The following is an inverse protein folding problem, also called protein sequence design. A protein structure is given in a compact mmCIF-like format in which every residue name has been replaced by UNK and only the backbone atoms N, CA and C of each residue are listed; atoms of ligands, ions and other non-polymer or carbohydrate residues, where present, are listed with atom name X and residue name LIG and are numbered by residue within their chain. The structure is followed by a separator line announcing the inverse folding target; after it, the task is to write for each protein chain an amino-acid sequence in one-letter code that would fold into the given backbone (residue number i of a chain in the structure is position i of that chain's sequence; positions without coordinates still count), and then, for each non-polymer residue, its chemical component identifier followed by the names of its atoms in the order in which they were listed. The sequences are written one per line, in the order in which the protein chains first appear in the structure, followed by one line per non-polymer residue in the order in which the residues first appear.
data_IF_060011098565
#
_entry.id   IF_060011098565
#
_cell.length_a   1.000
_cell.length_b   1.000
_cell.length_c   1.000
_cell.angle_alpha   90.00
_cell.angle_beta   90.00
_cell.angle_gamma   90.00
#
_symmetry.space_group_name_H-M   'P 1'
#
loop_
_entity.id
_entity.type
_entity.pdbx_description
1 polymer ?
#
# COMPACT_ATOMS: atom_id res chain seq x y z
N UNK A 1 -29.89 -34.74 0.40
CA UNK A 1 -31.00 -33.73 0.43
C UNK A 1 -31.24 -33.39 2.12
N UNK A 2 -31.33 -32.26 2.50
CA UNK A 2 -31.42 -31.53 3.58
C UNK A 2 -31.31 -30.07 3.95
N UNK A 3 -32.35 -29.14 3.03
CA UNK A 3 -31.96 -27.79 2.98
C UNK A 3 -32.59 -27.45 4.66
N UNK A 4 -31.60 -26.67 4.81
CA UNK A 4 -32.11 -25.95 5.92
C UNK A 4 -32.08 -24.29 5.53
N UNK A 5 -33.06 -22.89 5.24
CA UNK A 5 -33.26 -22.17 5.34
C UNK A 5 -32.59 -21.44 6.10
N UNK A 6 -31.90 -20.13 5.83
CA UNK A 6 -31.37 -19.05 6.62
C UNK A 6 -32.35 -18.10 6.54
N UNK A 7 -32.82 -17.62 7.42
CA UNK A 7 -34.16 -16.31 7.31
C UNK A 7 -33.50 -14.84 6.62
N UNK A 8 -34.10 -14.03 6.28
CA UNK A 8 -33.76 -12.95 5.83
C UNK A 8 -34.08 -11.84 6.84
N UNK A 9 -32.79 -10.53 6.97
CA UNK A 9 -32.49 -10.03 7.77
C UNK A 9 -33.08 -8.61 7.18
N UNK A 10 -34.18 -7.93 6.70
CA UNK A 10 -34.39 -6.80 6.53
C UNK A 10 -33.88 -5.55 7.50
N UNK A 11 -33.30 -5.10 6.82
CA UNK A 11 -32.61 -3.60 7.54
C UNK A 11 -33.61 -2.54 7.37
N UNK A 12 -34.31 -2.38 8.22
CA UNK A 12 -35.51 -1.25 7.96
C UNK A 12 -35.17 0.10 8.83
N UNK A 13 -34.89 1.04 7.76
CA UNK A 13 -34.47 2.62 7.84
C UNK A 13 -35.16 3.36 9.35
N UNK A 14 -34.06 3.88 9.71
CA UNK A 14 -34.83 4.77 10.48
C UNK A 14 -34.27 6.16 10.92
N UNK A 15 -34.38 7.53 9.64
CA UNK A 15 -34.03 8.34 9.69
C UNK A 15 -34.29 9.78 10.34
N UNK A 16 -35.09 9.40 11.02
CA UNK A 16 -35.15 10.49 11.90
C UNK A 16 -35.27 10.79 13.27
N UNK A 17 -34.28 10.31 14.31
CA UNK A 17 -33.80 10.58 14.73
C UNK A 17 -31.97 11.50 15.22
N UNK A 18 -31.20 11.95 14.53
CA UNK A 18 -30.37 12.75 14.30
C UNK A 18 -30.39 14.44 14.00
N UNK A 19 -31.49 14.71 14.32
CA UNK A 19 -31.79 16.50 14.56
C UNK A 19 -31.27 16.72 16.15
N UNK A 20 -30.62 16.63 16.72
CA UNK A 20 -30.13 17.98 17.44
C UNK A 20 -28.68 18.12 18.24
N UNK A 21 -28.21 19.00 18.50
CA UNK A 21 -26.72 19.04 18.72
C UNK A 21 -25.85 18.91 18.02
N UNK A 22 -25.46 19.88 16.68
CA UNK A 22 -24.25 20.81 16.30
C UNK A 22 -24.26 21.88 16.63
N UNK A 23 -23.08 21.86 17.99
CA UNK A 23 -22.94 22.98 18.36
C UNK A 23 -21.41 23.32 17.48
N UNK A 24 -20.90 24.53 17.18
CA UNK A 24 -19.91 24.99 15.95
C UNK A 24 -19.05 24.82 16.87
N UNK A 25 -17.83 24.24 17.14
CA UNK A 25 -16.40 24.59 17.14
C UNK A 25 -15.84 23.44 17.35
N UNK A 26 -15.54 22.37 15.95
CA UNK A 26 -13.83 21.34 16.21
C UNK A 26 -14.11 21.41 14.63
N UNK A 27 -13.42 22.82 14.21
CA UNK A 27 -12.78 22.55 12.78
C UNK A 27 -11.46 21.47 12.73
N UNK A 28 -11.50 20.35 12.50
CA UNK A 28 -10.82 19.56 11.77
C UNK A 28 -10.46 20.49 10.06
N UNK A 29 -9.07 20.86 9.71
CA UNK A 29 -9.11 21.63 8.42
C UNK A 29 -9.04 20.62 7.31
N UNK A 30 -10.18 20.64 6.83
CA UNK A 30 -11.04 19.83 5.39
C UNK A 30 -10.87 21.05 4.64
N UNK A 31 -9.79 21.23 3.73
CA UNK A 31 -9.98 22.10 2.94
C UNK A 31 -10.72 21.93 1.81
N UNK A 32 -11.18 20.65 1.45
CA UNK A 32 -12.05 19.99 1.05
C UNK A 32 -13.63 20.14 1.69
N UNK A 33 -14.50 20.81 0.27
CA UNK A 33 -16.01 20.61 0.58
C UNK A 33 -16.49 20.14 -0.62
N UNK A 34 -17.53 18.69 -0.02
CA UNK A 34 -18.41 18.05 -1.20
C UNK A 34 -19.87 19.25 -1.20
N UNK A 35 -20.09 19.51 -2.40
CA UNK A 35 -21.41 19.86 -2.43
C UNK A 35 -22.64 19.08 -1.91
N UNK A 36 -23.44 20.14 -1.27
CA UNK A 36 -24.87 19.51 -0.76
C UNK A 36 -25.72 18.32 -1.43
N UNK A 37 -25.78 18.36 -3.10
CA UNK A 37 -26.04 17.32 -3.40
C UNK A 37 -25.14 16.06 -4.02
N UNK A 38 -23.80 16.27 -3.54
CA UNK A 38 -22.72 14.72 -3.33
C UNK A 38 -22.17 15.49 -4.77
N UNK A 39 -22.44 16.05 -6.05
CA UNK A 39 -22.04 16.10 -7.15
C UNK A 39 -20.89 17.03 -7.42
N UNK A 40 -20.31 18.02 -6.39
CA UNK A 40 -18.57 18.24 -6.69
C UNK A 40 -17.86 18.04 -4.75
N UNK A 41 -17.10 18.40 -5.60
CA UNK A 41 -15.52 18.16 -4.84
C UNK A 41 -14.93 19.45 -4.85
N UNK A 42 -14.39 20.35 -3.89
CA UNK A 42 -13.76 21.52 -4.18
C UNK A 42 -12.75 21.49 -3.12
N UNK A 43 -11.51 21.48 -3.38
CA UNK A 43 -10.56 22.24 -2.99
C UNK A 43 -10.06 23.13 -2.93
N UNK A 44 -10.33 23.98 -1.85
CA UNK A 44 -10.71 25.37 -1.34
C UNK A 44 -9.21 25.88 -1.27
N UNK A 45 -8.25 25.46 -1.03
CA UNK A 45 -6.60 26.07 -0.83
C UNK A 45 -6.33 25.79 -2.36
N UNK A 46 -6.31 24.71 -3.12
CA UNK A 46 -5.58 24.70 -4.40
C UNK A 46 -6.47 24.81 -5.87
N UNK A 47 -8.12 25.12 -5.27
CA UNK A 47 -8.99 25.38 -6.31
C UNK A 47 -8.95 24.16 -7.28
N UNK A 48 -8.89 23.01 -6.76
CA UNK A 48 -9.21 21.51 -7.50
C UNK A 48 -10.37 21.24 -7.85
N UNK A 49 -11.08 21.04 -8.14
CA UNK A 49 -12.56 20.76 -8.30
C UNK A 49 -13.19 19.60 -9.13
N UNK A 50 -13.24 18.50 -8.35
CA UNK A 50 -13.99 17.35 -9.14
C UNK A 50 -15.49 17.48 -9.10
N UNK A 51 -15.81 17.45 -10.43
CA UNK A 51 -17.49 16.71 -10.68
C UNK A 51 -17.45 15.41 -11.70
N UNK A 52 -18.77 15.04 -12.28
CA UNK A 52 -18.55 13.62 -13.00
C UNK A 52 -17.75 14.22 -14.58
N UNK A 53 -18.33 15.31 -14.76
CA UNK A 53 -17.25 15.81 -16.37
C UNK A 53 -15.61 15.93 -15.84
N UNK A 54 -15.18 15.26 -14.40
CA UNK A 54 -14.08 14.58 -13.91
C UNK A 54 -13.54 16.47 -13.47
N UNK A 55 -11.92 16.01 -12.89
CA UNK A 55 -11.16 17.05 -12.58
C UNK A 55 -10.82 18.51 -13.55
N UNK A 56 -11.16 19.47 -12.60
CA UNK A 56 -10.82 20.90 -13.44
C UNK A 56 -10.15 21.71 -12.18
N UNK A 57 -9.26 22.87 -12.88
CA UNK A 57 -8.36 23.41 -11.73
C UNK A 57 -6.64 22.92 -11.91
N UNK A 58 -6.63 21.93 -12.50
CA UNK A 58 -5.29 21.67 -12.84
C UNK A 58 -4.81 22.37 -13.80
N UNK A 59 -4.12 23.77 -13.43
CA UNK A 59 -3.07 23.79 -14.57
C UNK A 59 -2.13 23.41 -15.02
N UNK A 60 -1.56 23.21 -16.69
CA UNK A 60 -1.39 22.84 -17.67
C UNK A 60 0.45 22.73 -17.58
N UNK A 61 0.70 22.88 -16.44
CA UNK A 61 1.92 23.41 -15.91
C UNK A 61 3.28 21.82 -16.26
N UNK A 62 2.18 20.83 -16.44
CA UNK A 62 3.56 19.45 -15.78
C UNK A 62 2.86 18.23 -16.63
N UNK A 63 2.80 18.83 -18.07
CA UNK A 63 3.36 17.42 -18.96
C UNK A 63 2.16 15.95 -18.69
N UNK A 64 0.96 15.71 -18.04
CA UNK A 64 0.24 14.68 -18.08
C UNK A 64 -0.72 15.53 -19.62
N UNK A 65 -0.60 14.87 -20.64
CA UNK A 65 -1.25 15.27 -21.65
C UNK A 65 -2.63 14.74 -21.43
N UNK A 66 -3.38 16.21 -21.72
CA UNK A 66 -4.96 15.88 -21.24
C UNK A 66 -5.63 15.03 -20.88
N UNK A 67 -5.24 13.82 -19.70
CA UNK A 67 -6.44 13.22 -19.60
C UNK A 67 -7.63 13.92 -18.87
N UNK A 68 -8.47 15.03 -19.46
CA UNK A 68 -10.02 15.13 -18.90
C UNK A 68 -10.74 13.29 -18.75
N UNK A 69 -10.47 13.02 -17.88
CA UNK A 69 -11.48 11.98 -17.40
C UNK A 69 -12.80 12.47 -17.15
N UNK A 70 -13.86 11.91 -17.58
CA UNK A 70 -14.76 11.82 -17.21
C UNK A 70 -15.82 10.29 -16.59
N UNK A 71 -16.69 10.39 -16.07
CA UNK A 71 -17.81 9.31 -15.87
C UNK A 71 -17.98 8.27 -16.96
N UNK A 72 -17.92 9.01 -17.98
CA UNK A 72 -18.79 8.66 -19.39
C UNK A 72 -17.67 7.54 -20.17
N UNK A 73 -16.30 7.94 -20.32
CA UNK A 73 -15.05 7.71 -21.08
C UNK A 73 -14.62 6.47 -20.55
N UNK A 74 -15.67 5.96 -19.63
CA UNK A 74 -14.76 4.02 -19.15
C UNK A 74 -16.28 2.99 -19.48
N UNK A 75 -15.18 2.32 -19.75
CA UNK A 75 -16.11 0.90 -19.31
C UNK A 75 -15.64 0.14 -18.63
N UNK A 76 -16.48 0.13 -17.76
CA UNK A 76 -15.61 -0.87 -16.64
C UNK A 76 -16.33 -2.05 -16.09
N UNK A 77 -15.32 -2.70 -16.28
CA UNK A 77 -15.25 -4.30 -15.43
C UNK A 77 -16.28 -4.41 -14.28
N UNK A 78 -17.37 -5.07 -14.19
CA UNK A 78 -17.77 -4.80 -13.01
C UNK A 78 -17.44 -6.30 -11.35
N UNK A 79 -16.31 -6.74 -11.95
CA UNK A 79 -15.91 -7.84 -11.44
C UNK A 79 -14.96 -6.74 -10.66
N UNK A 80 -14.61 -6.82 -8.88
CA UNK A 80 -13.61 -5.84 -8.84
C UNK A 80 -12.01 -6.40 -8.49
N UNK A 81 -11.05 -6.03 -8.68
CA UNK A 81 -9.62 -6.28 -8.92
C UNK A 81 -9.59 -6.43 -7.68
N UNK A 82 -9.73 -5.56 -6.26
CA UNK A 82 -9.54 -5.56 -4.85
C UNK A 82 -10.41 -4.98 -4.44
N UNK A 83 -10.69 -5.20 -2.69
CA UNK A 83 -11.01 -4.38 -1.82
C UNK A 83 -10.29 -3.62 -1.01
N UNK A 84 -10.24 -2.35 -0.61
CA UNK A 84 -10.01 -2.04 0.42
C UNK A 84 -10.92 -1.14 1.32
N UNK A 85 -11.05 -1.10 2.64
CA UNK A 85 -11.62 -0.50 3.94
C UNK A 85 -12.55 0.24 3.45
N UNK A 86 -12.47 1.06 2.83
CA UNK A 86 -13.38 2.19 2.44
C UNK A 86 -13.83 2.21 0.79
N UNK A 87 -12.79 1.18 -0.35
CA UNK A 87 -12.85 1.44 -1.29
C UNK A 87 -13.12 0.38 -2.49
N UNK A 88 -13.35 0.22 -3.54
CA UNK A 88 -13.82 -1.15 -4.33
C UNK A 88 -12.38 -0.55 -5.59
N UNK A 89 -11.61 -1.31 -6.09
CA UNK A 89 -10.45 -1.41 -7.24
C UNK A 89 -11.24 -2.18 -8.55
N UNK A 90 -11.68 -1.52 -9.86
CA UNK A 90 -11.99 -1.73 -10.66
C UNK A 90 -11.14 -1.72 -11.70
N UNK A 91 -11.04 -2.69 -13.10
CA UNK A 91 -10.37 -2.01 -13.98
C UNK A 91 -11.50 -1.65 -14.54
N UNK A 92 -11.12 -0.97 -15.70
CA UNK A 92 -11.70 -0.63 -16.91
C UNK A 92 -11.12 -0.12 -17.97
N UNK A 93 -11.68 -0.22 -18.76
CA UNK A 93 -11.57 0.24 -20.48
C UNK A 93 -12.03 1.85 -20.56
N UNK A 94 -10.26 2.12 -20.70
CA UNK A 94 -10.85 3.86 -21.67
C UNK A 94 -11.37 3.96 -22.95
N UNK A 95 -12.34 3.81 -23.19
CA UNK A 95 -12.96 4.10 -24.46
C UNK A 95 -12.51 4.80 -25.93
N UNK A 96 -12.45 5.73 -25.83
CA UNK A 96 -11.69 6.84 -27.06
C UNK A 96 -9.75 6.35 -27.07
N UNK A 97 -9.00 5.91 -26.25
CA UNK A 97 -7.50 5.54 -26.40
C UNK A 97 -7.50 3.53 -26.17
N UNK A 98 -8.34 3.09 -26.20
CA UNK A 98 -8.22 1.55 -25.54
C UNK A 98 -7.48 1.35 -24.50
N UNK A 99 -7.00 2.49 -23.96
CA UNK A 99 -5.99 1.66 -22.72
C UNK A 99 -7.03 1.01 -21.48
N UNK A 100 -6.41 -0.30 -20.96
CA UNK A 100 -7.22 -0.43 -19.28
C UNK A 100 -6.60 0.81 -18.52
N UNK A 101 -6.84 1.32 -17.38
CA UNK A 101 -6.65 1.53 -16.12
C UNK A 101 -7.54 1.29 -14.91
N UNK A 102 -7.16 1.27 -13.80
CA UNK A 102 -8.19 1.08 -12.58
C UNK A 102 -8.42 2.19 -12.39
N UNK A 103 -9.64 2.18 -11.78
CA UNK A 103 -10.32 2.83 -10.89
C UNK A 103 -10.85 2.45 -9.53
N UNK A 104 -10.16 3.16 -8.65
CA UNK A 104 -10.74 2.81 -6.84
C UNK A 104 -11.36 3.84 -7.00
N UNK A 105 -12.55 3.25 -6.52
CA UNK A 105 -13.86 4.10 -5.89
C UNK A 105 -14.21 4.32 -4.39
N UNK A 106 -13.91 5.63 -3.74
CA UNK A 106 -14.21 5.42 -2.56
C UNK A 106 -15.35 6.34 -2.15
N UNK A 107 -16.12 5.73 -1.13
CA UNK A 107 -17.18 6.31 -0.45
C UNK A 107 -16.99 7.02 0.29
N UNK A 108 -17.78 8.15 -0.11
CA UNK A 108 -17.57 9.30 0.87
C UNK A 108 -19.04 9.68 1.43
N UNK A 109 -18.69 8.83 2.65
CA UNK A 109 -19.70 8.52 4.00
C UNK A 109 -19.37 10.14 5.07
N UNK A 110 -18.45 10.03 5.07
CA UNK A 110 -17.85 10.58 7.01
C UNK A 110 -16.16 11.65 6.15
N UNK A 111 -16.22 12.66 7.43
CA UNK A 111 -15.38 13.65 7.01
C UNK A 111 -13.97 13.09 7.23
N UNK A 112 -13.10 11.35 7.70
CA UNK A 112 -12.43 10.72 7.79
C UNK A 112 -12.34 10.70 6.17
N UNK A 113 -13.13 10.41 5.32
CA UNK A 113 -13.03 9.57 4.12
C UNK A 113 -12.82 10.77 3.23
N UNK A 114 -13.13 12.02 3.03
CA UNK A 114 -12.72 13.65 2.45
C UNK A 114 -11.62 14.04 3.11
N UNK A 115 -10.84 13.55 4.51
CA UNK A 115 -9.54 14.07 4.71
C UNK A 115 -8.56 12.88 4.08
N UNK A 116 -9.01 11.09 3.86
CA UNK A 116 -8.44 10.35 2.93
C UNK A 116 -8.15 10.17 1.71
N UNK A 117 -8.88 11.02 1.31
CA UNK A 117 -9.03 11.55 -0.08
C UNK A 117 -8.62 12.91 -0.06
N UNK A 118 -8.40 13.48 0.55
CA UNK A 118 -7.39 14.98 0.76
C UNK A 118 -5.98 14.39 0.34
N UNK A 119 -5.77 13.63 1.38
CA UNK A 119 -3.63 13.27 1.46
C UNK A 119 -3.78 12.13 0.32
N UNK A 120 -4.68 11.95 -0.19
CA UNK A 120 -4.38 11.06 -1.66
C UNK A 120 -4.55 11.65 -2.77
N UNK A 121 -5.28 12.90 -3.03
CA UNK A 121 -4.95 13.58 -4.34
C UNK A 121 -3.83 14.62 -4.00
N UNK A 122 -3.81 14.93 -3.15
CA UNK A 122 -2.51 15.93 -2.99
C UNK A 122 -1.29 15.44 -2.90
N UNK A 123 -1.21 13.64 -2.47
CA UNK A 123 0.13 13.07 -2.35
C UNK A 123 0.53 12.74 -3.62
N UNK A 124 -0.38 12.32 -4.65
CA UNK A 124 -0.66 11.85 -6.51
C UNK A 124 0.11 13.59 -7.05
N UNK A 125 -0.16 14.66 -6.76
CA UNK A 125 0.77 15.41 -7.07
C UNK A 125 1.77 15.88 -7.46
N UNK A 126 2.45 15.83 -6.10
CA UNK A 126 3.87 15.85 -5.54
C UNK A 126 4.31 14.62 -5.98
N UNK A 127 4.07 13.13 -6.16
CA UNK A 127 4.65 12.03 -6.58
C UNK A 127 4.60 12.03 -8.12
N UNK A 128 4.06 12.39 -8.93
CA UNK A 128 3.86 12.55 -10.36
C UNK A 128 4.86 12.07 -11.44
N UNK A 129 6.37 12.17 -11.00
CA UNK A 129 7.33 12.35 -11.60
C UNK A 129 7.94 10.86 -11.00
N UNK A 130 7.85 10.39 -10.23
CA UNK A 130 8.60 8.79 -9.73
C UNK A 130 7.93 7.92 -10.62
N UNK A 131 8.56 7.15 -11.57
CA UNK A 131 7.85 5.70 -12.53
C UNK A 131 8.07 4.61 -11.15
N UNK A 132 7.83 4.78 -9.90
CA UNK A 132 8.46 3.76 -8.92
C UNK A 132 7.19 4.21 -8.61
N UNK A 133 6.34 5.07 -8.39
CA UNK A 133 4.76 4.91 -7.72
C UNK A 133 3.98 4.93 -8.94
N UNK A 134 3.02 4.41 -8.02
CA UNK A 134 1.60 4.57 -9.46
C UNK A 134 0.89 5.50 -9.60
N UNK A 135 0.73 5.96 -11.17
CA UNK A 135 0.31 6.75 -11.44
C UNK A 135 -0.97 7.32 -11.61
N UNK A 136 -1.21 8.07 -10.89
CA UNK A 136 -2.78 8.62 -10.89
C UNK A 136 -2.66 9.57 -12.17
N UNK A 137 -4.35 9.14 -13.11
CA UNK A 137 -4.47 10.08 -14.33
C UNK A 137 -5.52 10.67 -13.91
N UNK A 138 -6.21 10.89 -13.17
CA UNK A 138 -7.57 11.69 -12.79
C UNK A 138 -8.42 11.24 -11.80
N UNK A 139 -9.47 12.15 -11.22
CA UNK A 139 -10.67 11.37 -10.88
C UNK A 139 -11.98 12.39 -11.56
N UNK A 140 -13.14 11.80 -10.96
CA UNK A 140 -14.32 11.82 -11.43
C UNK A 140 -15.53 11.25 -10.11
N UNK A 141 -16.72 12.32 -10.00
CA UNK A 141 -17.53 11.71 -9.50
C UNK A 141 -18.71 10.88 -9.86
N UNK A 142 -18.77 9.66 -9.43
CA UNK A 142 -20.40 8.87 -9.87
C UNK A 142 -21.10 9.58 -9.47
N UNK A 143 -22.30 9.60 -10.70
CA UNK A 143 -23.75 11.25 -10.17
C UNK A 143 -24.29 9.86 -9.38
N UNK A 144 -25.03 10.69 -8.66
CA UNK A 144 -25.97 10.09 -7.52
C UNK A 144 -25.24 9.02 -6.51
N UNK A 145 -24.59 8.93 -6.44
CA UNK A 145 -24.11 7.97 -5.37
C UNK A 145 -22.72 8.46 -4.15
N UNK A 146 -22.15 9.34 -3.99
CA UNK A 146 -21.20 10.08 -3.52
C UNK A 146 -20.44 9.58 -3.15
N UNK A 147 -19.81 8.65 -4.52
CA UNK A 147 -18.82 7.86 -4.77
C UNK A 147 -17.38 8.70 -5.54
N UNK A 148 -16.28 8.93 -4.85
CA UNK A 148 -15.03 9.57 -5.61
C UNK A 148 -14.48 8.18 -6.30
N UNK A 149 -13.96 8.51 -7.56
CA UNK A 149 -13.57 7.88 -8.76
C UNK A 149 -12.09 8.06 -8.72
N UNK A 150 -11.09 7.57 -8.17
CA UNK A 150 -9.64 7.92 -8.91
C UNK A 150 -9.33 6.84 -10.07
N UNK A 151 -9.10 7.42 -10.98
CA UNK A 151 -8.52 6.38 -12.19
C UNK A 151 -6.62 6.65 -12.23
N UNK A 152 -6.34 5.33 -12.54
CA UNK A 152 -4.44 5.10 -12.29
C UNK A 152 -4.14 4.51 -13.27
N UNK A 153 -2.99 4.01 -13.68
CA UNK A 153 -2.46 3.47 -14.64
C UNK A 153 -2.85 1.97 -14.10
N UNK A 154 -3.23 0.69 -14.71
CA UNK A 154 -3.07 -0.29 -14.49
C UNK A 154 -1.53 -1.08 -14.45
N UNK A 155 -2.13 -2.18 -13.48
CA UNK A 155 -0.86 -3.04 -13.01
C UNK A 155 -1.27 -4.66 -13.40
N UNK A 156 -0.93 -4.72 -14.89
CA UNK A 156 -0.93 -5.73 -15.18
C UNK A 156 -0.73 -7.64 -14.55
N UNK A 157 0.07 -7.16 -13.73
CA UNK A 157 0.76 -8.43 -13.02
C UNK A 157 0.14 -8.37 -11.31
N UNK A 158 -0.62 -7.51 -11.03
CA UNK A 158 -1.63 -7.39 -9.62
C UNK A 158 -0.21 -7.10 -8.38
N UNK A 159 -0.42 -7.02 -7.68
CA UNK A 159 0.40 -7.29 -5.94
C UNK A 159 1.32 -8.06 -5.69
N UNK A 160 2.18 -7.70 -5.08
CA UNK A 160 2.94 -8.30 -4.76
C UNK A 160 2.40 -9.62 -3.95
N UNK A 161 1.41 -9.40 -3.16
CA UNK A 161 0.70 -10.59 -2.58
C UNK A 161 0.30 -11.62 -3.74
N UNK A 162 -0.27 -11.47 -4.74
CA UNK A 162 -1.16 -11.91 -6.00
C UNK A 162 0.45 -12.81 -6.27
N UNK A 163 1.41 -11.93 -6.54
CA UNK A 163 2.68 -12.73 -7.35
C UNK A 163 3.07 -13.78 -5.88
N UNK A 164 3.42 -13.33 -4.80
CA UNK A 164 4.12 -14.73 -3.89
C UNK A 164 2.99 -15.73 -3.86
N UNK A 165 1.28 -15.71 -3.98
CA UNK A 165 0.83 -16.67 -4.11
C UNK A 165 0.86 -18.10 -4.97
N UNK A 166 0.66 -17.25 -6.57
CA UNK A 166 0.68 -17.75 -7.48
C UNK A 166 2.46 -18.49 -7.42
N UNK A 167 3.38 -17.49 -7.18
CA UNK A 167 4.78 -18.58 -7.58
C UNK A 167 4.64 -19.75 -6.48
N UNK A 168 4.14 -19.67 -4.89
CA UNK A 168 3.97 -21.13 -4.36
C UNK A 168 2.91 -21.86 -5.07
N UNK A 169 1.53 -21.67 -5.13
CA UNK A 169 1.23 -22.40 -6.06
C UNK A 169 1.82 -23.30 -7.22
N UNK A 170 2.56 -22.00 -8.10
CA UNK A 170 3.75 -23.34 -9.16
C UNK A 170 4.64 -24.41 -8.82
N UNK A 171 5.53 -24.17 -7.38
CA UNK A 171 5.75 -25.06 -6.91
C UNK A 171 5.07 -26.04 -6.82
N UNK A 172 3.97 -25.80 -5.87
CA UNK A 172 2.89 -27.02 -5.83
C UNK A 172 2.54 -27.96 -7.08
N UNK A 173 2.20 -26.79 -7.82
CA UNK A 173 2.08 -27.89 -9.53
C UNK A 173 2.82 -28.26 -9.85
N UNK A 174 4.21 -28.21 -10.12
CA UNK A 174 5.98 -28.65 -10.11
C UNK A 174 5.93 -29.99 -9.37
N UNK A 175 5.50 -30.56 -8.35
CA UNK A 175 5.95 -31.02 -7.37
C UNK A 175 7.12 -30.28 -6.37
N UNK A 176 7.44 -29.32 -6.38
CA UNK A 176 8.63 -29.04 -6.15
C UNK A 176 8.19 -28.36 -4.50
N UNK A 177 9.17 -28.13 -3.37
CA UNK A 177 9.30 -27.56 -2.39
C UNK A 177 8.45 -25.88 -2.23
N UNK A 178 7.38 -25.93 -1.70
CA UNK A 178 6.93 -24.10 -1.88
C UNK A 178 7.89 -23.81 -1.29
N UNK A 179 8.76 -22.22 -2.07
CA UNK A 179 9.29 -21.71 -1.72
C UNK A 179 9.01 -19.99 -1.88
N UNK A 180 9.74 -19.22 -1.31
CA UNK A 180 9.55 -17.94 -1.85
C UNK A 180 10.12 -17.45 -3.09
N UNK A 181 10.25 -16.41 -3.42
CA UNK A 181 11.16 -15.25 -4.40
C UNK A 181 12.25 -15.84 -4.36
N UNK A 182 13.23 -16.04 -5.66
CA UNK A 182 14.27 -16.52 -5.73
C UNK A 182 14.86 -15.02 -5.65
N UNK A 183 16.47 -14.93 -5.18
CA UNK A 183 16.82 -14.19 -4.77
C UNK A 183 17.36 -13.14 -5.73
N UNK A 184 17.91 -13.34 -7.02
CA UNK A 184 17.64 -12.32 -8.29
C UNK A 184 16.71 -11.50 -8.27
N UNK A 185 15.55 -12.54 -8.61
CA UNK A 185 14.29 -11.41 -8.64
C UNK A 185 13.68 -10.89 -7.09
N UNK A 186 14.02 -11.47 -6.08
CA UNK A 186 13.77 -10.33 -4.78
C UNK A 186 14.73 -9.46 -4.89
N UNK A 187 15.97 -9.02 -5.14
CA UNK A 187 16.90 -7.92 -5.57
C UNK A 187 16.02 -6.73 -6.21
N UNK A 188 15.64 -7.91 -7.76
CA UNK A 188 14.96 -6.47 -8.61
C UNK A 188 13.84 -6.06 -8.04
N UNK A 189 13.08 -6.41 -7.22
CA UNK A 189 11.76 -6.13 -6.20
C UNK A 189 12.09 -5.22 -5.16
N UNK A 190 12.88 -5.38 -4.35
CA UNK A 190 13.87 -4.92 -2.95
C UNK A 190 14.51 -3.40 -4.12
N UNK A 191 15.37 -3.18 -5.06
CA UNK A 191 15.99 -2.47 -5.70
C UNK A 191 14.55 -1.11 -5.72
N UNK A 192 13.62 -1.76 -6.52
CA UNK A 192 12.78 -0.23 -6.85
C UNK A 192 11.81 0.05 -5.73
N UNK A 193 11.96 -0.78 -4.87
CA UNK A 193 10.87 -0.70 -3.34
C UNK A 193 11.61 0.11 -2.66
N UNK A 194 13.00 -0.11 -2.72
CA UNK A 194 13.67 0.93 -1.82
C UNK A 194 13.76 2.52 -2.68
N UNK A 195 14.30 2.31 -4.08
CA UNK A 195 14.18 3.60 -4.64
C UNK A 195 12.48 4.69 -4.67
N UNK A 196 11.96 3.66 -4.75
CA UNK A 196 10.41 4.44 -4.68
C UNK A 196 9.99 4.87 -2.95
N UNK A 197 10.78 4.30 -2.04
CA UNK A 197 11.00 4.98 -0.50
C UNK A 197 11.46 6.07 -0.42
N UNK A 198 12.76 6.08 -0.76
CA UNK A 198 14.00 7.05 -0.79
C UNK A 198 13.41 8.18 -1.68
N UNK A 199 12.68 8.06 -2.87
CA UNK A 199 11.78 9.16 -3.28
C UNK A 199 11.34 9.80 -2.05
N UNK A 200 10.14 9.22 -2.04
CA UNK A 200 8.90 9.98 -0.92
C UNK A 200 9.69 10.29 0.34
N UNK A 201 10.58 9.67 0.58
CA UNK A 201 11.35 10.35 1.94
C UNK A 201 12.15 11.60 1.81
N UNK A 202 12.91 11.89 0.77
CA UNK A 202 13.17 13.08 -0.09
C UNK A 202 12.71 13.79 0.15
N UNK A 203 11.38 13.52 -0.37
CA UNK A 203 9.90 14.76 -0.51
C UNK A 203 9.23 14.51 0.97
N UNK A 204 10.05 14.89 1.89
CA UNK A 204 9.29 14.60 3.35
C UNK A 204 8.45 14.15 3.30
N UNK A 205 7.84 12.67 2.85
CA UNK A 205 6.36 11.87 2.86
C UNK A 205 6.82 10.51 3.66
N UNK A 206 6.10 10.35 4.63
CA UNK A 206 5.88 9.06 5.16
C UNK A 206 4.96 8.21 4.13
N UNK A 207 4.93 6.50 4.05
CA UNK A 207 4.22 5.82 3.29
C UNK A 207 3.16 5.19 4.28
N UNK A 208 3.10 5.05 5.19
CA UNK A 208 2.56 4.56 6.37
C UNK A 208 2.11 3.33 6.34
N UNK A 209 1.79 2.71 5.30
CA UNK A 209 1.23 1.62 4.73
C UNK A 209 2.19 0.33 3.43
N UNK A 210 3.26 0.46 3.76
CA UNK A 210 4.21 -0.39 3.00
C UNK A 210 4.06 -1.98 3.25
N UNK A 211 3.25 -2.26 2.80
CA UNK A 211 2.75 -4.18 2.79
C UNK A 211 2.45 -4.63 0.80
N UNK A 212 2.64 -5.71 0.66
CA UNK A 212 2.67 -6.28 -0.48
C UNK A 212 1.57 -6.26 -0.98
N UNK A 213 0.41 -5.52 -0.75
CA UNK A 213 -1.04 -5.74 -1.57
C UNK A 213 -0.47 -4.21 -1.85
N UNK A 214 0.48 -3.46 -1.38
CA UNK A 214 0.05 -1.78 -1.59
C UNK A 214 1.44 -2.01 -2.61
N UNK A 215 2.41 -2.76 -3.34
CA UNK A 215 3.57 -2.76 -4.53
C UNK A 215 2.91 -3.41 -5.02
N UNK A 216 2.56 -2.96 -6.42
CA UNK A 216 2.30 -3.60 -7.78
C UNK A 216 3.25 -3.73 -8.91
N UNK A 217 3.01 -4.62 -9.78
CA UNK A 217 3.72 -4.78 -11.21
C UNK A 217 3.28 -4.77 -12.46
N UNK A 218 3.49 -3.81 -12.97
CA UNK A 218 2.96 -3.55 -14.19
C UNK A 218 3.71 -4.51 -15.49
N UNK A 219 3.09 -4.35 -16.74
CA UNK A 219 3.51 -5.26 -18.09
C UNK A 219 4.69 -5.44 -18.11
N UNK A 220 5.56 -3.96 -18.11
CA UNK A 220 7.05 -3.81 -18.15
C UNK A 220 7.91 -3.74 -17.07
N UNK A 221 7.48 -4.54 -16.13
CA UNK A 221 8.16 -5.22 -14.68
C UNK A 221 8.50 -4.21 -13.87
N UNK A 222 8.33 -2.40 -14.03
CA UNK A 222 8.05 -1.74 -12.92
C UNK A 222 7.35 -2.21 -12.14
N UNK A 223 8.52 -2.39 -10.44
CA UNK A 223 7.49 -2.29 -9.46
C UNK A 223 7.30 -1.28 -8.74
N UNK A 224 5.94 -0.78 -8.39
CA UNK A 224 5.45 0.38 -7.95
C UNK A 224 4.73 0.79 -7.11
N UNK A 225 5.28 1.77 -5.89
CA UNK A 225 4.29 1.19 -4.80
C UNK A 225 2.88 2.57 -4.91
N UNK A 226 1.49 1.67 -4.45
CA UNK A 226 0.31 2.49 -4.61
C UNK A 226 -0.24 2.92 -3.09
N UNK A 227 -0.84 3.24 -2.90
CA UNK A 227 -1.86 3.39 -2.11
C UNK A 227 -1.55 4.37 -1.04
N UNK A 228 -0.14 5.26 -1.23
CA UNK A 228 -0.04 6.10 -0.43
C UNK A 228 -0.79 7.18 -0.13
N UNK A 229 -1.93 7.27 0.12
CA UNK A 229 -3.14 8.28 0.39
C UNK A 229 -3.35 8.65 1.84
N UNK A 230 -2.56 7.29 2.90
CA UNK A 230 -2.56 7.98 4.13
C UNK A 230 -1.37 8.95 4.48
N UNK A 231 -0.11 8.81 3.02
CA UNK A 231 0.69 9.92 3.66
C UNK A 231 0.55 11.05 4.14
N UNK A 232 1.28 11.76 4.75
CA UNK A 232 1.59 12.93 5.79
C UNK A 232 2.87 13.77 5.35
N UNK A 233 3.06 14.49 4.74
CA UNK A 233 3.91 15.65 4.53
C UNK A 233 4.39 15.92 6.60
N UNK A 234 5.67 15.72 6.69
CA UNK A 234 6.35 16.30 8.04
C UNK A 234 6.72 17.42 8.03
N UNK A 235 6.11 18.54 8.82
CA UNK A 235 6.66 19.42 9.22
C UNK A 235 7.57 19.32 9.89
N UNK A 236 9.09 20.03 10.08
CA UNK A 236 10.50 19.86 10.14
C UNK A 236 9.88 20.86 11.77
N UNK A 237 9.08 21.74 11.75
CA UNK A 237 8.93 22.91 12.97
C UNK A 237 7.73 22.26 13.99
N UNK A 238 6.74 21.13 13.56
CA UNK A 238 6.09 20.46 14.32
C UNK A 238 5.98 18.91 14.48
N UNK A 239 6.92 18.73 15.37
CA UNK A 239 7.21 17.53 15.55
C UNK A 239 6.18 16.82 16.45
N UNK A 240 5.13 17.76 17.22
CA UNK A 240 4.24 17.22 18.15
C UNK A 240 3.17 16.91 17.89
N UNK A 241 2.65 16.49 16.32
CA UNK A 241 1.04 15.68 15.64
C UNK A 241 0.98 14.69 16.07
N UNK A 242 0.26 14.69 17.42
CA UNK A 242 -0.05 13.31 17.39
C UNK A 242 -1.74 12.51 17.03
N UNK A 243 -1.41 13.21 16.18
CA UNK A 243 -3.27 12.70 15.44
C UNK A 243 -2.64 11.18 15.18
N UNK A 244 -3.61 10.69 16.25
CA UNK A 244 -3.85 9.27 16.75
C UNK A 244 -4.93 8.68 15.48
N UNK A 245 -5.06 8.72 14.39
CA UNK A 245 -5.34 8.60 12.86
C UNK A 245 -4.82 6.74 13.01
N UNK A 246 -4.80 5.82 14.15
CA UNK A 246 -4.32 4.45 13.53
C UNK A 246 -5.63 3.88 13.15
N UNK A 247 -5.36 4.07 12.04
CA UNK A 247 -6.11 2.89 10.90
C UNK A 247 -6.28 1.11 12.01
N UNK A 248 -7.38 1.25 12.87
CA UNK A 248 -7.31 -0.16 13.37
C UNK A 248 -8.14 -1.15 12.61
N UNK A 249 -7.14 -2.21 12.10
CA UNK A 249 -7.25 -2.99 11.52
C UNK A 249 -6.31 -4.18 11.62
N UNK A 250 -6.56 -5.49 12.42
CA UNK A 250 -5.86 -6.38 12.90
C UNK A 250 -4.64 -7.18 11.31
N UNK A 251 -4.87 -7.41 10.18
CA UNK A 251 -4.51 -7.55 9.15
C UNK A 251 -3.44 -6.79 8.60
N UNK A 252 -3.77 -5.12 9.45
CA UNK A 252 -2.14 -4.59 8.37
C UNK A 252 -1.67 -4.33 9.52
N UNK A 253 -2.07 -4.49 10.81
CA UNK A 253 -0.65 -4.28 11.84
C UNK A 253 0.59 -5.24 11.51
N UNK A 254 0.42 -6.36 11.32
CA UNK A 254 1.43 -7.23 11.03
C UNK A 254 2.64 -6.61 10.57
N UNK A 255 2.78 -5.93 9.73
CA UNK A 255 3.92 -5.29 8.88
C UNK A 255 3.98 -3.74 10.05
N UNK A 256 3.07 -3.48 10.36
CA UNK A 256 3.75 -2.24 11.46
C UNK A 256 4.96 -2.00 12.06
N UNK A 257 5.32 -1.12 12.70
CA UNK A 257 7.01 -0.90 13.45
C UNK A 257 6.57 -1.12 14.49
N UNK A 258 7.64 -1.49 15.64
CA UNK A 258 7.15 -1.76 16.99
C UNK A 258 7.07 -0.41 17.93
N UNK A 259 7.62 0.91 17.28
CA UNK A 259 7.31 2.23 17.44
C UNK A 259 5.86 2.35 17.17
N UNK A 260 5.15 1.86 16.49
CA UNK A 260 3.80 2.52 15.81
C UNK A 260 2.87 1.65 16.42
N UNK A 261 2.93 0.64 17.01
CA UNK A 261 2.55 -0.61 17.69
C UNK A 261 2.38 -0.04 19.43
N UNK A 262 3.54 0.71 19.79
CA UNK A 262 3.47 1.58 21.27
C UNK A 262 2.64 2.99 20.96
N UNK A 263 2.47 3.13 20.29
CA UNK A 263 1.71 4.29 19.69
C UNK A 263 2.82 5.60 20.03
N UNK A 264 4.07 5.49 19.67
CA UNK A 264 4.98 6.48 19.50
C UNK A 264 4.80 7.00 18.17
N UNK A 265 5.70 8.05 17.97
CA UNK A 265 5.43 9.52 17.02
C UNK A 265 6.32 7.69 15.67
N UNK A 266 5.38 8.05 14.51
CA UNK A 266 6.02 7.00 13.50
C UNK A 266 7.49 8.10 12.59
N UNK A 267 7.81 7.82 11.95
CA UNK A 267 9.31 8.82 11.02
C UNK A 267 8.81 7.46 9.63
N UNK A 268 9.93 8.43 8.31
CA UNK A 268 10.58 7.47 7.84
C UNK A 268 10.76 6.04 8.00
N UNK A 269 11.41 5.59 8.93
CA UNK A 269 12.25 4.37 9.98
C UNK A 269 11.08 3.69 9.71
N UNK A 270 9.69 4.06 10.05
CA UNK A 270 8.34 2.74 10.34
C UNK A 270 8.27 2.19 8.87
N UNK A 271 8.64 2.91 7.57
CA UNK A 271 8.66 2.59 6.47
C UNK A 271 9.45 1.72 5.93
N UNK A 272 10.76 1.56 6.55
CA UNK A 272 11.70 1.11 6.73
C UNK A 272 11.26 -0.21 7.13
N UNK A 273 10.70 -0.35 8.42
CA UNK A 273 10.74 -1.52 8.64
C UNK A 273 9.57 -2.40 8.42
N UNK A 274 9.11 -1.96 7.56
CA UNK A 274 7.92 -2.34 7.23
C UNK A 274 8.28 -2.88 5.45
N UNK A 275 8.96 -2.08 4.21
CA UNK A 275 9.92 -2.79 3.67
C UNK A 275 10.67 -4.41 4.18
N UNK A 276 11.38 -4.26 5.47
CA UNK A 276 12.09 -5.53 6.00
C UNK A 276 11.04 -7.00 6.13
N UNK A 277 9.95 -6.16 6.41
CA UNK A 277 8.61 -7.12 6.68
C UNK A 277 8.32 -8.24 5.44
N UNK A 278 8.31 -6.91 4.39
CA UNK A 278 8.12 -7.24 2.84
C UNK A 278 8.77 -8.59 2.25
N UNK A 279 10.12 -7.45 2.64
CA UNK A 279 10.87 -8.93 1.50
C UNK A 279 11.99 -10.23 2.09
N UNK A 280 11.17 -9.88 4.14
CA UNK A 280 11.38 -11.23 4.28
C UNK A 280 10.29 -12.22 4.35
N UNK A 281 8.85 -12.13 3.78
CA UNK A 281 7.66 -12.12 3.48
C UNK A 281 8.35 -13.43 2.20
N UNK A 282 8.54 -12.16 1.23
CA UNK A 282 9.08 -12.71 0.29
C UNK A 282 10.19 -13.50 0.43
N UNK A 283 10.71 -13.35 0.38
CA UNK A 283 11.89 -14.84 0.73
C UNK A 283 11.31 -16.54 0.89
N UNK A 284 10.69 -15.97 2.27
CA UNK A 284 10.59 -17.00 2.88
C UNK A 284 8.89 -17.70 2.23
N UNK A 285 8.07 -17.24 1.86
CA UNK A 285 6.96 -17.59 0.93
C UNK A 285 5.70 -17.37 2.28
N UNK A 286 6.03 -16.85 3.80
CA UNK A 286 4.86 -16.56 4.88
C UNK A 286 5.42 -15.38 5.10
N UNK A 287 4.13 -14.96 5.74
CA UNK A 287 4.35 -13.75 6.90
C UNK A 287 5.60 -14.09 7.97
N UNK A 288 6.62 -13.74 8.59
CA UNK A 288 7.27 -14.23 10.02
C UNK A 288 6.04 -14.26 11.62
N UNK A 289 4.96 -13.47 10.98
CA UNK A 289 3.99 -13.59 12.11
C UNK A 289 2.94 -13.75 11.71
N UNK A 290 2.74 -14.55 11.08
CA UNK A 290 1.29 -15.53 10.76
C UNK A 290 1.10 -16.18 11.68
N UNK A 291 -0.41 -16.23 12.00
CA UNK A 291 -1.32 -16.77 12.65
C UNK A 291 -0.67 -16.27 14.26
N UNK A 292 -0.13 -15.21 14.59
CA UNK A 292 0.09 -14.83 15.85
C UNK A 292 -0.80 -13.64 16.19
N UNK A 293 -1.88 -13.79 17.27
CA UNK A 293 -2.08 -12.23 18.06
C UNK A 293 -1.57 -11.36 18.06
N UNK A 294 -2.35 -9.89 17.90
CA UNK A 294 -1.12 -8.56 18.21
C UNK A 294 -0.45 -8.63 19.37
N UNK A 295 -0.95 -9.52 20.41
CA UNK A 295 -0.25 -9.63 21.78
C UNK A 295 0.77 -10.32 21.77
N UNK A 296 0.86 -11.56 20.89
CA UNK A 296 1.94 -12.35 20.80
C UNK A 296 2.92 -11.92 20.16
N UNK A 297 2.94 -11.12 18.97
CA UNK A 297 3.55 -10.09 18.29
C UNK A 297 4.21 -8.98 19.26
N UNK A 298 3.47 -8.38 20.09
CA UNK A 298 3.99 -7.06 20.81
C UNK A 298 4.67 -8.24 21.47
N UNK A 299 4.19 -9.23 22.34
CA UNK A 299 5.38 -9.94 23.36
C UNK A 299 6.84 -10.09 22.81
N UNK A 300 6.86 -11.06 21.52
CA UNK A 300 8.04 -11.40 21.13
C UNK A 300 9.07 -9.94 20.62
N UNK A 301 8.20 -9.16 20.23
CA UNK A 301 8.84 -7.31 20.14
C UNK A 301 9.42 -6.86 21.28
N UNK A 302 8.77 -6.85 22.73
CA UNK A 302 9.04 -6.19 23.80
C UNK A 302 10.15 -7.20 24.70
N UNK A 303 9.61 -8.91 24.32
CA UNK A 303 10.17 -9.93 25.16
C UNK A 303 11.95 -9.86 25.14
N UNK A 304 12.51 -9.05 25.85
CA UNK A 304 13.95 -9.42 26.06
C UNK A 304 14.78 -10.48 26.66
N UNK A 305 14.23 -11.79 26.36
CA UNK A 305 14.18 -13.20 26.43
C UNK A 305 15.86 -13.36 27.07
N UNK A 306 16.14 -13.05 28.45
CA UNK A 306 17.99 -13.80 28.80
C UNK A 306 17.42 -14.88 29.81
N UNK A 307 16.95 -15.78 29.75
CA UNK A 307 17.23 -16.32 31.43
C UNK A 307 19.04 -17.27 31.32
N UNK A 308 19.43 -16.87 30.11
CA UNK A 308 20.81 -17.60 29.97
C UNK A 308 21.88 -16.84 29.34
N UNK A 309 22.22 -15.48 28.85
CA UNK A 309 22.80 -14.34 28.34
C UNK A 309 22.43 -14.05 27.11
N UNK A 310 23.38 -12.47 26.84
CA UNK A 310 22.49 -11.95 26.01
C UNK A 310 21.63 -11.85 24.97
N UNK A 311 20.76 -10.97 24.82
CA UNK A 311 19.42 -11.05 24.08
C UNK A 311 20.32 -11.22 22.73
N UNK A 312 19.37 -12.41 22.03
CA UNK A 312 19.29 -12.73 20.76
C UNK A 312 18.85 -11.42 19.66
N UNK A 313 19.49 -10.79 19.30
CA UNK A 313 19.25 -9.99 17.87
C UNK A 313 17.80 -10.01 17.31
N UNK A 314 16.92 -9.15 17.22
CA UNK A 314 15.54 -9.51 16.79
C UNK A 314 15.17 -10.10 15.54
N UNK A 315 16.43 -9.79 14.83
CA UNK A 315 16.33 -10.50 12.96
C UNK A 315 16.35 -12.38 13.73
N UNK A 316 17.39 -12.82 14.42
CA UNK A 316 17.76 -14.00 14.82
C UNK A 316 16.41 -15.07 15.51
N UNK A 317 15.82 -13.98 16.35
CA UNK A 317 14.51 -14.11 16.70
C UNK A 317 12.97 -14.49 15.94
N UNK A 318 12.79 -13.88 14.76
CA UNK A 318 12.85 -14.01 13.52
C UNK A 318 12.72 -15.00 12.97
N UNK A 319 14.48 -15.25 12.52
CA UNK A 319 14.68 -16.47 11.78
C UNK A 319 14.47 -17.99 12.75
N UNK A 320 14.97 -17.84 13.82
CA UNK A 320 14.93 -18.80 14.78
C UNK A 320 13.27 -19.62 14.32
N UNK A 321 11.87 -18.61 14.09
CA UNK A 321 10.68 -19.20 14.40
C UNK A 321 10.17 -18.52 12.57
N UNK A 322 10.79 -18.54 12.08
CA UNK A 322 10.29 -18.59 10.38
C UNK A 322 11.59 -18.26 9.37
N UNK A 323 12.14 -19.80 9.70
CA UNK A 323 13.81 -19.80 8.66
C UNK A 323 13.80 -19.72 7.52
N UNK A 324 14.65 -18.63 7.17
CA UNK A 324 15.05 -18.10 5.60
C UNK A 324 15.85 -19.31 5.03
N UNK A 325 15.45 -19.62 3.87
CA UNK A 325 16.02 -20.09 3.13
C UNK A 325 17.49 -20.66 3.00
N UNK A 326 17.86 -21.95 3.45
CA UNK A 326 20.02 -21.98 3.24
C UNK A 326 20.79 -20.47 2.77
N UNK A 327 20.05 -20.68 1.57
CA UNK A 327 21.34 -19.73 0.61
C UNK A 327 21.32 -18.29 0.82
N UNK A 328 19.69 -17.82 1.31
CA UNK A 328 19.81 -16.26 1.69
C UNK A 328 20.10 -16.29 3.42
N UNK A 329 20.04 -17.32 4.31
CA UNK A 329 20.09 -17.43 5.78
C UNK A 329 22.07 -16.99 5.60
N UNK A 330 22.60 -18.20 4.94
CA UNK A 330 23.96 -17.97 4.75
C UNK A 330 24.45 -16.43 4.08
N UNK A 331 23.60 -16.09 3.29
CA UNK A 331 24.10 -14.40 2.45
C UNK A 331 24.51 -13.81 3.15
N UNK A 332 25.65 -12.63 3.85
CA UNK A 332 26.16 -11.87 4.66
C UNK A 332 24.80 -10.80 4.15
N UNK A 333 25.10 -10.52 3.02
CA UNK A 333 25.03 -9.03 2.56
C UNK A 333 23.31 -9.08 2.54
N UNK A 334 22.53 -10.25 2.26
CA UNK A 334 21.20 -10.29 2.74
C UNK A 334 20.36 -10.41 3.94
N UNK A 335 21.63 -10.83 4.90
CA UNK A 335 21.32 -10.54 6.39
C UNK A 335 21.51 -8.87 6.70
N UNK A 336 22.43 -8.73 6.32
CA UNK A 336 23.14 -7.06 6.49
C UNK A 336 22.03 -6.16 6.48
N UNK A 337 21.14 -6.74 4.94
CA UNK A 337 20.06 -5.86 4.47
C UNK A 337 19.12 -5.94 5.78
N UNK A 338 18.74 -7.25 5.79
CA UNK A 338 16.99 -7.17 6.82
C UNK A 338 17.91 -6.72 8.12
N UNK A 339 18.82 -6.87 9.02
CA UNK A 339 19.43 -6.31 9.73
C UNK A 339 19.19 -4.67 10.01
N UNK A 340 19.66 -3.93 8.62
CA UNK A 340 19.20 -2.68 8.67
C UNK A 340 17.79 -2.33 8.67
N UNK A 341 17.23 -3.00 8.20
CA UNK A 341 15.90 -3.01 8.03
C UNK A 341 14.64 -3.36 9.39
N UNK A 342 15.08 -4.17 9.69
CA UNK A 342 14.32 -4.45 10.99
C UNK A 342 15.32 -4.36 12.26
N UNK A 343 15.66 -3.62 12.29
CA UNK A 343 16.70 -2.74 14.03
C UNK A 343 15.37 -2.22 14.54
N UNK A 344 15.49 -2.58 16.01
CA UNK A 344 14.36 -2.01 16.64
C UNK A 344 14.25 -1.12 17.05
N UNK A 345 15.77 -0.42 17.42
CA UNK A 345 15.85 1.23 17.95
C UNK A 345 15.86 1.88 16.20
N UNK A 346 14.75 2.74 15.88
CA UNK A 346 14.08 3.66 14.95
C UNK A 346 15.19 4.93 14.22
N UNK A 347 15.90 5.00 15.51
CA UNK A 347 17.09 6.00 15.28
C UNK A 347 18.20 5.42 14.52
N UNK A 348 19.03 3.94 14.68
CA UNK A 348 19.65 3.20 14.42
C UNK A 348 19.38 2.16 13.34
N UNK A 349 18.24 2.14 12.68
CA UNK A 349 17.44 1.78 12.23
C UNK A 349 17.49 1.98 10.04
N UNK A 350 18.78 1.49 9.60
CA UNK A 350 18.63 2.59 8.50
C UNK A 350 17.25 3.06 7.99
N UNK A 351 18.13 4.68 6.75
CA UNK A 351 17.25 5.27 5.82
C UNK A 351 17.25 4.47 4.29
N UNK A 352 16.41 4.68 3.85
CA UNK A 352 15.99 4.09 2.55
C UNK A 352 17.28 4.71 1.46
N UNK A 353 17.88 5.61 1.44
CA UNK A 353 18.79 6.09 1.30
C UNK A 353 20.35 4.89 1.31
N UNK A 354 20.39 4.56 2.49
CA UNK A 354 21.39 4.25 2.94
C UNK A 354 20.96 2.61 2.78
N UNK A 355 20.61 2.44 2.09
CA UNK A 355 20.11 0.64 1.80
C UNK A 355 20.18 0.55 0.58
N UNK A 356 19.90 1.49 -0.33
CA UNK A 356 20.75 1.78 -1.87
C UNK A 356 21.63 1.06 -1.89
N UNK A 357 22.96 1.74 -0.60
CA UNK A 357 24.59 1.63 -1.06
C UNK A 357 24.41 0.04 -0.08
N UNK A 358 24.12 -0.95 0.27
CA UNK A 358 24.04 -2.28 0.69
C UNK A 358 24.57 -3.02 -0.44
N UNK A 359 25.18 -3.98 -0.47
CA UNK A 359 25.90 -4.72 -1.45
C UNK A 359 25.18 -5.98 -2.35
N UNK A 360 23.63 -6.01 -0.80
CA UNK A 360 23.26 -7.06 -1.29
C UNK A 360 22.42 -6.66 -2.88
N UNK A 361 22.16 -5.20 -2.44
CA UNK A 361 21.33 -4.89 -3.72
C UNK A 361 22.35 -3.75 -4.98
N UNK A 362 23.62 -4.52 -4.55
CA UNK A 362 24.59 -3.55 -5.81
C UNK A 362 24.87 -4.85 -6.61
N UNK A 363 24.73 -5.87 -6.64
CA UNK A 363 25.52 -6.93 -7.33
C UNK A 363 24.63 -8.27 -7.81
N UNK A 364 24.71 -8.71 -8.94
CA UNK A 364 24.28 -10.32 -8.99
C UNK A 364 22.70 -9.84 -9.60
N UNK A 365 21.86 -8.46 -10.41
CA UNK A 365 21.32 -8.27 -10.19
C UNK A 365 20.42 -9.16 -11.36
N UNK A 366 19.24 -9.24 -11.25
CA UNK A 366 18.39 -9.62 -13.01
C UNK A 366 18.37 -8.44 -13.70
N UNK A 367 18.88 -9.03 -14.65
CA UNK A 367 17.86 -7.79 -16.32
C UNK A 367 16.62 -8.34 -16.49
N UNK A 368 15.53 -7.08 -16.44
CA UNK A 368 13.82 -6.76 -16.66
C UNK A 368 13.47 -8.08 -17.81
N UNK A 369 14.02 -8.12 -18.84
CA UNK A 369 13.59 -9.60 -19.54
C UNK A 369 13.35 -10.76 -18.66
N UNK A 370 14.71 -11.14 -18.08
CA UNK A 370 14.29 -12.27 -16.91
C UNK A 370 13.43 -12.40 -16.24
N UNK A 371 13.33 -11.11 -15.46
CA UNK A 371 12.21 -10.95 -14.38
C UNK A 371 10.61 -10.91 -15.42
N UNK A 372 11.09 -10.01 -16.14
CA UNK A 372 9.36 -10.16 -16.94
C UNK A 372 9.23 -11.94 -17.66
N UNK A 373 10.62 -12.40 -17.96
CA UNK A 373 9.87 -14.10 -18.51
C UNK A 373 9.30 -14.80 -17.22
N UNK A 374 9.88 -14.47 -15.78
CA UNK A 374 9.63 -14.83 -14.55
C UNK A 374 7.90 -14.83 -14.16
N UNK A 375 7.56 -13.36 -14.63
CA UNK A 375 6.30 -12.92 -14.21
C UNK A 375 5.41 -13.39 -15.07
N UNK A 376 5.12 -13.29 -16.38
CA UNK A 376 5.08 -14.35 -16.87
C UNK A 376 4.70 -15.95 -17.06
N UNK A 377 5.44 -16.54 -16.65
CA UNK A 377 5.43 -18.19 -16.20
C UNK A 377 5.09 -17.98 -15.10
N UNK A 378 4.51 -16.97 -14.12
CA UNK A 378 3.42 -17.65 -12.68
C UNK A 378 2.30 -16.81 -13.22
N UNK A 379 2.17 -16.09 -14.22
CA UNK A 379 0.77 -15.49 -14.48
C UNK A 379 -0.19 -16.17 -15.08
N UNK A 380 0.28 -17.50 -15.98
CA UNK A 380 -0.28 -18.45 -16.56
C UNK A 380 -0.92 -19.45 -15.50
N UNK A 381 -0.36 -19.63 -14.26
CA UNK A 381 -1.25 -20.38 -13.28
C UNK A 381 -2.71 -19.59 -13.13
N UNK A 382 -3.64 -19.56 -13.96
CA UNK A 382 -4.98 -19.23 -13.40
C UNK A 382 -5.71 -19.67 -12.27
N UNK A 383 -6.35 -19.08 -11.52
CA UNK A 383 -6.85 -19.28 -10.27
C UNK A 383 -7.86 -20.51 -10.44
N UNK A 384 -7.98 -21.92 -10.18
CA UNK A 384 -8.88 -22.55 -10.70
C UNK A 384 -9.35 -22.56 -8.89
#
# INVERSE_FOLDING_TARGET
MSALRLDSFEFEENEEQRKSSFDGSNSLHTDWSLSSDGASLLHKSTGVHITHEGTRGLESDYGLGDIYVSFGDFEVNPIPLGHGRSSVVFSAMHKLSGKTVAIKDIYVGDILHQSQLSAEIHSWRLTSYCPLLVQFLGAFIKPNKSVVCLVMEYMEFGTLSDILYKNLNRNLQANETPEGVNENFLKFISIQMVDGLAYLHQNNRIHRDVKLNNILINQDGAVKISDFGISKLIDQNNTKDHNKNVSTFIGTQIYMSPERLQGKSYSFSSDIWSLGICIYELAVGTHPFKNLSLFDMVYILCEDNTESGEPLPFLEKIIKRCPLPEHLHNNPDFYAFLKGCLELDPLKRLTAFQLQNLKWLNFGICNRYEFLAWLQQIQKIDSN
#
